data_IF_003541819132
#
_entry.id   IF_003541819132
#
_cell.length_a   1.000
_cell.length_b   1.000
_cell.length_c   1.000
_cell.angle_alpha   90.00
_cell.angle_beta   90.00
_cell.angle_gamma   90.00
#
_symmetry.space_group_name_H-M   'P 1'
#
loop_
_entity.id
_entity.type
_entity.pdbx_description
1 polymer ?
#
# COMPACT_ATOMS: atom_id res chain seq x y z
N UNK A 1 16.77 -0.80 -23.66
CA UNK A 1 17.90 0.43 -22.88
C UNK A 1 18.84 -0.38 -21.75
N UNK A 2 20.42 -0.02 -21.65
CA UNK A 2 20.68 -0.27 -20.91
C UNK A 2 20.22 -0.47 -19.26
N UNK A 3 20.04 -1.66 -18.09
CA UNK A 3 19.46 -1.08 -17.12
C UNK A 3 20.62 0.01 -16.06
N UNK A 4 20.05 0.52 -15.48
CA UNK A 4 20.36 1.24 -14.29
C UNK A 4 21.46 1.20 -13.61
N UNK A 5 22.38 1.05 -13.36
CA UNK A 5 23.19 0.59 -12.23
C UNK A 5 22.69 0.84 -11.03
N UNK A 6 22.38 2.07 -10.36
CA UNK A 6 21.88 2.32 -9.09
C UNK A 6 20.28 2.62 -9.24
N UNK A 7 19.50 2.00 -8.52
CA UNK A 7 17.86 2.12 -8.50
C UNK A 7 17.55 2.74 -7.09
N UNK A 8 16.92 3.56 -7.03
CA UNK A 8 16.36 4.16 -5.43
C UNK A 8 14.69 4.17 -5.57
N UNK A 9 14.32 3.04 -4.70
CA UNK A 9 13.24 2.79 -4.35
C UNK A 9 12.48 4.00 -3.19
N UNK A 10 11.59 4.46 -3.28
CA UNK A 10 11.00 5.06 -2.31
C UNK A 10 9.70 4.40 -1.78
N UNK A 11 9.39 4.09 -0.42
CA UNK A 11 8.54 3.25 -0.09
C UNK A 11 7.93 3.34 1.19
N UNK A 12 6.95 2.82 1.87
CA UNK A 12 6.66 3.03 3.40
C UNK A 12 6.30 1.58 4.35
N UNK A 13 7.80 0.79 3.55
CA UNK A 13 7.79 -0.52 4.27
C UNK A 13 8.48 -0.36 5.67
N UNK A 14 8.18 -1.32 6.53
CA UNK A 14 9.12 -1.17 7.98
C UNK A 14 8.43 -0.83 8.85
N UNK A 15 6.68 0.09 8.69
CA UNK A 15 5.84 0.16 9.62
C UNK A 15 5.03 -0.97 8.83
N UNK A 16 4.98 -2.11 9.97
CA UNK A 16 4.16 -3.34 8.98
C UNK A 16 3.14 -3.07 8.64
N UNK A 17 2.87 -3.43 7.73
CA UNK A 17 1.53 -3.12 6.91
C UNK A 17 1.35 -4.13 5.71
N UNK A 18 0.24 -5.22 5.98
CA UNK A 18 0.74 -5.99 5.07
C UNK A 18 0.67 -5.86 3.24
N UNK A 19 0.27 -4.71 3.05
CA UNK A 19 -0.41 -4.24 1.46
C UNK A 19 1.20 -3.71 1.23
N UNK A 20 1.52 -2.57 2.02
CA UNK A 20 2.54 -1.83 1.94
C UNK A 20 4.37 -2.57 1.75
N UNK A 21 4.29 -3.45 2.62
CA UNK A 21 5.17 -4.56 2.53
C UNK A 21 5.22 -5.66 0.96
N UNK A 22 3.77 -6.10 0.85
CA UNK A 22 3.97 -6.80 -0.42
C UNK A 22 4.03 -5.91 -1.80
N UNK A 23 3.69 -4.82 -1.88
CA UNK A 23 4.43 -3.69 -2.93
C UNK A 23 5.63 -3.86 -3.27
N UNK A 24 6.41 -3.13 -1.70
CA UNK A 24 7.90 -3.63 -1.78
C UNK A 24 8.14 -4.79 -1.97
N UNK A 25 7.92 -5.87 -1.83
CA UNK A 25 8.34 -7.14 -2.12
C UNK A 25 7.86 -7.57 -3.72
N UNK A 26 6.90 -7.38 -3.93
CA UNK A 26 6.36 -6.74 -5.45
C UNK A 26 7.59 -6.79 -5.91
N UNK A 27 7.84 -5.18 -6.22
CA UNK A 27 8.66 -4.79 -7.01
C UNK A 27 10.32 -5.47 -6.63
N UNK A 28 10.46 -5.38 -5.90
CA UNK A 28 11.67 -6.09 -5.67
C UNK A 28 12.39 -7.66 -5.99
N UNK A 29 11.09 -8.44 -5.78
CA UNK A 29 11.16 -9.65 -6.81
C UNK A 29 11.37 -9.47 -7.96
N UNK A 30 10.44 -8.32 -8.59
CA UNK A 30 10.25 -7.46 -10.21
C UNK A 30 11.61 -7.29 -10.73
N UNK A 31 12.55 -6.77 -9.90
CA UNK A 31 13.99 -6.11 -9.99
C UNK A 31 14.73 -7.62 -10.33
N UNK A 32 14.90 -8.36 -9.16
CA UNK A 32 15.82 -9.70 -8.55
C UNK A 32 15.86 -10.55 -10.16
N UNK A 33 14.27 -10.58 -11.28
CA UNK A 33 14.43 -10.70 -12.33
C UNK A 33 15.10 -10.06 -13.45
N UNK A 34 14.78 -8.67 -13.33
CA UNK A 34 15.31 -7.88 -14.77
C UNK A 34 16.73 -7.18 -14.44
N UNK A 35 16.73 -6.76 -13.34
CA UNK A 35 18.00 -6.04 -12.97
C UNK A 35 18.32 -6.57 -11.90
N UNK A 36 19.24 -7.76 -11.71
CA UNK A 36 19.55 -8.25 -10.62
C UNK A 36 21.01 -8.09 -10.50
N UNK A 37 21.89 -7.28 -11.06
CA UNK A 37 23.29 -6.77 -11.08
C UNK A 37 23.08 -5.41 -10.45
N UNK A 38 22.14 -4.81 -10.74
CA UNK A 38 21.85 -2.99 -9.94
C UNK A 38 21.18 -3.11 -8.48
N UNK A 39 22.44 -2.27 -7.92
CA UNK A 39 22.13 -1.82 -6.94
C UNK A 39 20.81 -0.95 -6.25
N UNK A 40 20.23 -1.54 -5.74
CA UNK A 40 18.22 -1.48 -4.96
C UNK A 40 19.14 -0.60 -3.98
N UNK A 41 18.39 0.66 -3.88
CA UNK A 41 18.67 0.87 -2.78
C UNK A 41 16.99 1.62 -2.11
N UNK A 42 15.91 0.91 -0.89
CA UNK A 42 15.11 1.54 -0.26
C UNK A 42 14.85 2.12 0.55
N UNK A 43 14.43 3.37 0.25
CA UNK A 43 14.06 4.86 1.37
C UNK A 43 12.73 4.21 1.79
N UNK A 44 12.81 4.04 3.32
CA UNK A 44 11.65 4.06 3.89
C UNK A 44 11.88 3.90 5.03
N UNK A 45 10.45 4.08 5.74
CA UNK A 45 10.54 4.89 7.46
C UNK A 45 11.49 4.36 8.33
N UNK A 46 11.41 3.05 8.48
CA UNK A 46 12.00 2.14 9.22
C UNK A 46 12.96 1.12 8.46
N UNK A 47 14.02 1.03 8.10
CA UNK A 47 15.20 0.45 7.41
C UNK A 47 15.27 -1.53 7.86
N UNK A 48 15.52 -1.11 9.03
CA UNK A 48 15.93 -2.56 10.01
C UNK A 48 14.77 -3.31 9.65
N UNK A 49 13.56 -2.85 10.22
CA UNK A 49 13.06 -4.27 9.87
C UNK A 49 12.45 -4.35 8.69
N UNK A 50 12.73 -3.36 7.58
CA UNK A 50 12.19 -4.05 6.36
C UNK A 50 13.58 -4.77 5.94
N UNK A 51 14.50 -4.52 6.69
CA UNK A 51 15.90 -6.00 5.96
C UNK A 51 15.38 -6.89 6.03
N UNK A 52 14.93 -7.32 7.19
CA UNK A 52 14.55 -8.74 8.39
C UNK A 52 14.04 -8.90 7.36
N UNK A 53 12.12 -8.31 6.97
CA UNK A 53 11.33 -8.42 6.49
C UNK A 53 11.70 -8.73 4.52
N UNK A 54 12.61 -7.91 3.73
CA UNK A 54 12.55 -8.12 2.44
C UNK A 54 13.92 -8.05 1.98
N UNK A 55 14.89 -8.16 2.18
CA UNK A 55 16.52 -8.55 2.19
C UNK A 55 17.11 -9.43 1.36
N UNK A 56 15.92 -10.80 1.25
CA UNK A 56 16.61 -11.94 0.32
C UNK A 56 15.65 -11.57 -0.57
N UNK A 57 14.98 -10.73 -1.03
CA UNK A 57 14.41 -10.57 -2.20
C UNK A 57 14.75 -10.18 -3.53
N UNK A 58 16.17 -9.36 -3.07
CA UNK A 58 16.90 -8.83 -4.46
C UNK A 58 18.16 -8.99 -3.71
N UNK A 59 19.34 -9.73 -4.71
CA UNK A 59 20.89 -9.96 -4.63
C UNK A 59 21.25 -8.80 -3.76
N UNK A 60 21.00 -7.35 -4.31
CA UNK A 60 22.02 -5.96 -3.96
C UNK A 60 20.60 -4.93 -3.49
N UNK A 61 19.58 -5.58 -2.83
CA UNK A 61 19.26 -4.32 -1.94
C UNK A 61 19.43 -3.87 -0.76
N UNK A 62 19.59 -2.78 -0.22
CA UNK A 62 19.93 -1.98 0.52
C UNK A 62 18.74 -1.13 1.46
N UNK A 63 18.67 -1.12 2.45
CA UNK A 63 17.64 -0.12 3.39
C UNK A 63 18.22 1.54 3.77
N UNK A 64 18.03 2.80 3.28
CA UNK A 64 17.37 3.73 4.16
C UNK A 64 16.44 4.73 4.46
N UNK A 65 16.69 5.51 5.51
CA UNK A 65 15.69 6.38 5.45
C UNK A 65 15.52 7.93 5.14
N UNK A 66 16.50 8.17 4.82
CA UNK A 66 16.96 9.41 4.27
C UNK A 66 16.26 11.03 3.42
N UNK A 67 14.92 10.11 2.39
CA UNK A 67 13.92 11.14 2.46
C UNK A 67 13.06 11.40 3.11
N UNK A 68 12.55 10.13 4.34
CA UNK A 68 11.72 10.35 5.52
C UNK A 68 12.01 10.86 6.37
N UNK A 69 13.29 10.78 6.57
CA UNK A 69 13.94 11.94 8.20
C UNK A 69 14.08 13.10 7.17
N UNK A 70 14.53 13.85 5.74
CA UNK A 70 14.40 14.79 5.68
C UNK A 70 13.44 15.35 5.37
N UNK A 71 11.78 14.74 5.67
CA UNK A 71 10.86 15.04 5.17
C UNK A 71 10.01 15.58 6.80
N UNK A 72 10.35 14.77 7.92
CA UNK A 72 9.76 14.42 9.02
C UNK A 72 10.89 15.33 9.90
N UNK A 73 12.68 15.95 9.37
CA UNK A 73 13.19 16.79 10.28
C UNK A 73 12.79 18.26 9.76
N UNK A 74 11.77 18.79 8.70
CA UNK A 74 11.68 19.69 8.46
C UNK A 74 11.05 20.62 9.76
N UNK A 75 11.53 21.68 9.36
CA UNK A 75 10.87 22.66 10.82
C UNK A 75 9.77 22.97 10.96
N UNK A 76 8.99 23.11 10.01
CA UNK A 76 7.82 23.24 9.50
C UNK A 76 6.30 21.91 8.87
N UNK A 77 5.03 22.09 9.43
CA UNK A 77 4.57 20.90 8.65
C UNK A 77 3.66 21.20 7.31
N UNK A 78 3.72 22.30 7.37
CA UNK A 78 2.94 22.84 5.65
C UNK A 78 3.82 21.98 4.74
N UNK A 79 3.19 22.02 3.99
CA UNK A 79 3.57 20.92 2.52
C UNK A 79 4.55 21.72 1.87
N UNK A 80 4.17 23.02 1.63
CA UNK A 80 5.54 24.02 0.62
C UNK A 80 6.64 24.22 1.73
N UNK A 81 6.36 24.35 3.08
CA UNK A 81 8.10 24.10 3.66
C UNK A 81 8.51 23.50 3.84
N UNK A 82 7.75 22.07 4.24
CA UNK A 82 8.55 20.67 3.90
C UNK A 82 9.10 20.73 2.70
N UNK A 83 8.28 20.55 1.58
CA UNK A 83 8.89 20.28 0.02
C UNK A 83 9.99 21.39 -0.36
N UNK A 84 9.98 22.62 0.23
CA UNK A 84 11.00 23.46 0.17
C UNK A 84 12.26 23.26 1.33
N UNK A 85 12.26 23.15 2.16
CA UNK A 85 13.26 22.69 3.38
C UNK A 85 13.81 21.08 2.43
N UNK A 86 13.51 20.36 2.16
CA UNK A 86 13.68 19.10 1.47
C UNK A 86 14.67 19.47 0.32
N UNK A 87 14.15 20.14 -0.10
CA UNK A 87 14.90 20.33 -1.87
C UNK A 87 15.61 21.35 -1.42
N UNK A 88 16.25 22.01 -0.50
CA UNK A 88 17.33 22.92 -0.68
C UNK A 88 18.25 22.11 0.73
N UNK A 89 17.86 21.26 1.59
CA UNK A 89 19.06 20.35 2.10
C UNK A 89 19.18 19.13 1.04
N UNK A 90 19.01 18.69 -0.32
CA UNK A 90 19.62 18.21 -1.17
C UNK A 90 20.60 18.87 -2.01
N UNK A 91 20.10 20.10 -2.51
CA UNK A 91 20.44 21.01 -3.18
C UNK A 91 21.86 21.40 -2.20
N UNK A 92 21.87 21.14 -1.04
CA UNK A 92 23.14 21.85 -0.06
C UNK A 92 23.08 20.66 1.43
N UNK A 93 23.59 19.95 0.72
CA UNK A 93 23.89 18.85 1.85
C UNK A 93 24.48 19.11 3.53
N UNK A 94 25.21 20.40 3.35
CA UNK A 94 25.56 20.74 4.16
C UNK A 94 24.75 21.51 5.61
N UNK A 95 23.43 21.80 4.85
CA UNK A 95 22.20 22.46 5.86
C UNK A 95 21.84 20.70 6.56
N UNK A 96 21.90 19.62 6.46
CA UNK A 96 21.15 18.62 7.06
C UNK A 96 22.43 17.24 7.01
N UNK A 97 23.55 18.22 7.84
CA UNK A 97 24.74 17.28 8.04
C UNK A 97 24.58 16.03 8.58
N UNK A 98 23.08 15.83 9.51
CA UNK A 98 23.33 14.16 9.56
C UNK A 98 23.01 13.06 8.40
N UNK A 99 22.34 13.53 7.31
CA UNK A 99 21.52 12.86 5.92
C UNK A 99 22.77 13.04 4.58
N UNK A 100 24.26 13.61 5.19
CA UNK A 100 25.11 13.83 4.02
C UNK A 100 25.21 12.79 3.01
N UNK A 101 25.55 11.74 3.69
CA UNK A 101 25.95 10.36 3.26
C UNK A 101 24.33 10.30 2.32
N UNK A 102 23.55 10.17 3.16
CA UNK A 102 22.14 9.61 2.29
C UNK A 102 22.02 10.27 0.99
N UNK A 103 22.07 11.44 1.07
CA UNK A 103 21.95 12.66 -0.05
C UNK A 103 23.12 12.53 -1.24
N UNK A 104 24.68 12.12 -1.14
CA UNK A 104 25.19 11.53 -1.96
C UNK A 104 24.76 10.65 -2.52
N UNK A 105 24.79 9.26 -1.59
CA UNK A 105 23.68 8.11 -2.63
C UNK A 105 22.55 8.40 -3.36
N UNK A 106 22.02 8.94 -2.62
CA UNK A 106 20.79 9.14 -3.59
C UNK A 106 20.96 9.99 -4.93
N UNK A 107 21.94 10.78 -4.38
CA UNK A 107 22.65 11.76 -5.72
C UNK A 107 23.13 11.04 -7.00
N UNK A 108 23.49 9.78 -6.74
CA UNK A 108 24.50 9.42 -7.67
C UNK A 108 23.57 7.46 -8.07
N UNK A 109 22.06 7.88 -8.42
CA UNK A 109 21.09 6.95 -8.65
C UNK A 109 20.92 7.55 -10.16
N UNK A 110 20.99 6.36 -11.17
CA UNK A 110 20.18 6.71 -12.46
C UNK A 110 18.63 6.63 -12.26
N UNK A 111 18.10 6.07 -11.48
CA UNK A 111 16.40 6.09 -11.69
C UNK A 111 15.98 5.97 -10.02
N UNK A 112 15.25 6.41 -9.87
CA UNK A 112 14.32 6.96 -8.77
C UNK A 112 12.74 6.52 -9.29
N UNK A 113 12.26 5.84 -8.18
CA UNK A 113 10.75 5.34 -8.54
C UNK A 113 9.94 4.91 -6.99
N UNK A 114 9.07 6.32 -6.76
CA UNK A 114 8.36 6.14 -6.08
C UNK A 114 7.37 4.76 -5.71
N UNK A 115 7.72 3.98 -5.51
CA UNK A 115 6.36 2.95 -5.16
C UNK A 115 5.27 3.11 -4.96
N UNK A 116 4.02 2.35 -5.53
CA UNK A 116 2.80 2.61 -5.28
C UNK A 116 2.38 2.59 -3.60
N UNK A 117 1.19 2.82 -3.01
CA UNK A 117 0.71 3.41 -1.49
C UNK A 117 -0.16 3.87 -1.46
N UNK A 118 -0.73 4.49 -0.18
CA UNK A 118 -1.70 5.56 0.07
C UNK A 118 -0.95 6.24 1.06
N UNK A 119 0.39 6.66 1.35
CA UNK A 119 1.01 6.87 2.35
C UNK A 119 1.56 8.82 1.59
N UNK A 120 1.35 9.31 0.31
CA UNK A 120 1.32 10.85 0.15
C UNK A 120 0.23 10.95 -0.10
N UNK A 121 -0.48 11.68 0.78
CA UNK A 121 -1.58 12.55 0.50
C UNK A 121 -2.25 13.36 1.68
N UNK A 122 -3.29 14.21 1.91
CA UNK A 122 -3.08 15.40 2.79
C UNK A 122 -3.42 14.64 4.41
N UNK A 123 -3.98 13.21 4.66
CA UNK A 123 -3.79 13.17 6.14
C UNK A 123 -2.19 12.98 6.70
N UNK A 124 -1.11 12.81 6.13
CA UNK A 124 0.32 13.28 6.52
C UNK A 124 1.30 14.31 5.65
N UNK A 125 0.69 15.35 5.23
CA UNK A 125 1.34 16.30 4.55
C UNK A 125 2.41 16.51 4.81
N UNK A 126 3.21 15.95 5.60
CA UNK A 126 5.03 15.74 5.62
C UNK A 126 5.32 15.06 4.74
N UNK A 127 4.72 14.31 4.05
CA UNK A 127 5.14 13.22 3.22
C UNK A 127 5.10 13.75 1.44
N UNK A 128 4.35 14.91 1.19
CA UNK A 128 4.98 15.42 -0.14
C UNK A 128 6.46 15.32 -0.07
N UNK A 129 7.29 15.95 0.82
CA UNK A 129 8.29 15.90 0.95
C UNK A 129 9.41 14.81 0.02
N UNK A 130 8.76 14.21 0.39
CA UNK A 130 8.87 12.46 -0.11
C UNK A 130 9.09 13.06 -1.56
N UNK A 131 8.19 13.20 -2.52
CA UNK A 131 8.17 13.68 -3.77
C UNK A 131 9.08 14.92 -4.52
N UNK A 132 9.68 16.06 -3.50
CA UNK A 132 10.05 16.88 -3.55
C UNK A 132 12.34 16.82 -3.94
N UNK A 133 12.39 15.40 -2.73
CA UNK A 133 13.81 14.53 -2.39
C UNK A 133 13.71 14.34 -3.94
N UNK A 134 12.73 12.89 -3.94
CA UNK A 134 12.61 12.47 -5.45
C UNK A 134 12.79 13.55 -6.60
N UNK A 135 12.33 14.19 -6.90
CA UNK A 135 12.80 15.24 -8.03
C UNK A 135 14.40 16.28 -7.66
N UNK A 136 14.28 16.78 -6.88
CA UNK A 136 15.76 17.42 -6.26
C UNK A 136 16.57 16.13 -6.57
N UNK A 137 16.64 14.70 -5.76
CA UNK A 137 18.30 14.23 -6.44
C UNK A 137 18.16 13.56 -7.61
N UNK A 138 16.80 13.90 -8.53
CA UNK A 138 16.99 13.48 -10.07
C UNK A 138 17.85 14.09 -10.52
N UNK A 139 16.80 15.74 -10.22
CA UNK A 139 17.90 16.59 -10.86
C UNK A 139 19.34 16.83 -10.89
N UNK A 140 19.70 16.54 -9.16
CA UNK A 140 21.03 16.76 -8.71
C UNK A 140 21.60 15.30 -9.48
N UNK A 141 21.16 14.26 -9.93
CA UNK A 141 21.83 13.37 -10.31
C UNK A 141 21.98 12.70 -11.60
N UNK A 142 20.79 13.47 -12.36
CA UNK A 142 20.52 13.74 -13.95
C UNK A 142 19.82 12.14 -14.29
N UNK A 143 19.15 11.58 -12.73
CA UNK A 143 18.40 10.01 -13.18
C UNK A 143 17.27 10.63 -13.87
N UNK A 144 16.48 9.20 -13.92
CA UNK A 144 14.98 9.61 -13.98
C UNK A 144 14.21 9.33 -13.24
N UNK A 145 12.74 9.87 -12.88
CA UNK A 145 12.15 10.04 -11.72
C UNK A 145 10.80 9.26 -12.17
N UNK A 146 9.57 8.44 -11.58
CA UNK A 146 8.87 7.49 -12.06
C UNK A 146 8.21 7.41 -10.97
N UNK A 147 6.73 7.66 -10.96
CA UNK A 147 5.72 7.01 -9.57
C UNK A 147 4.46 5.82 -9.71
N UNK A 148 4.47 5.26 -9.58
CA UNK A 148 3.46 4.04 -9.75
C UNK A 148 2.32 3.70 -8.85
N UNK A 149 1.51 3.54 -9.06
CA UNK A 149 0.02 3.36 -8.01
C UNK A 149 0.04 3.88 -6.86
N UNK A 150 0.28 5.33 -7.10
CA UNK A 150 -0.33 6.35 -5.80
C UNK A 150 -1.57 6.87 -5.74
N UNK A 151 -2.25 6.51 -4.59
CA UNK A 151 -3.39 6.87 -3.88
C UNK A 151 -2.67 8.59 -3.03
N UNK A 152 -3.11 9.23 -4.14
CA UNK A 152 -3.17 10.73 -3.60
C UNK A 152 -4.11 11.87 -2.89
N UNK A 153 -5.36 10.86 -3.05
CA UNK A 153 -6.84 11.85 -2.61
C UNK A 153 -6.73 11.58 -0.95
N UNK A 154 -6.89 12.11 -0.15
CA UNK A 154 -7.72 13.48 -0.27
C UNK A 154 -5.90 14.49 -0.13
N UNK A 155 -6.09 15.45 -0.65
CA UNK A 155 -5.38 16.78 -0.76
C UNK A 155 -5.81 17.94 -0.47
N UNK A 156 -5.30 18.86 0.31
CA UNK A 156 -5.89 19.75 0.85
C UNK A 156 -5.68 21.22 -0.36
N UNK A 157 -6.55 22.14 -0.68
CA UNK A 157 -6.67 22.82 -1.80
C UNK A 157 -5.20 23.69 -2.37
N UNK A 158 -4.87 23.84 -1.04
CA UNK A 158 -3.40 24.80 -1.24
C UNK A 158 -2.15 24.04 -1.35
N UNK A 159 -2.24 22.72 -1.55
CA UNK A 159 -1.03 21.91 -1.62
C UNK A 159 -1.34 21.72 -2.68
N UNK A 160 -2.62 21.21 -3.59
CA UNK A 160 -2.82 21.22 -4.89
C UNK A 160 -1.68 21.58 -6.19
N UNK A 161 -1.34 22.86 -6.22
CA UNK A 161 -0.55 23.21 -6.87
C UNK A 161 1.26 22.77 -6.78
N UNK A 162 1.42 22.53 -5.50
CA UNK A 162 2.61 22.30 -5.55
C UNK A 162 2.34 20.74 -6.14
N UNK A 163 1.70 19.90 -5.57
CA UNK A 163 1.44 18.44 -6.00
C UNK A 163 1.89 18.20 -7.55
N UNK A 164 0.77 19.26 -7.97
CA UNK A 164 0.76 19.35 -9.81
C UNK A 164 2.42 19.49 -10.19
N UNK A 165 2.93 20.47 -9.54
CA UNK A 165 4.21 21.36 -10.09
C UNK A 165 5.70 19.71 -9.84
N UNK A 166 5.04 19.38 -8.14
CA UNK A 166 6.34 17.84 -8.31
C UNK A 166 5.89 16.69 -9.15
N UNK A 167 4.82 16.49 -9.36
CA UNK A 167 4.38 15.23 -10.17
C UNK A 167 4.54 15.81 -11.57
N UNK A 168 4.65 16.98 -12.36
CA UNK A 168 4.99 17.09 -13.47
C UNK A 168 6.14 16.85 -14.09
N UNK A 169 7.38 16.45 -12.84
CA UNK A 169 9.00 16.31 -13.44
C UNK A 169 8.68 15.11 -13.01
N UNK A 170 8.24 14.51 -13.13
CA UNK A 170 8.06 12.82 -13.26
C UNK A 170 7.95 12.64 -14.59
N UNK A 171 8.84 11.53 -15.34
CA UNK A 171 8.80 11.15 -16.68
C UNK A 171 7.98 10.32 -16.34
N UNK A 172 7.07 9.15 -15.67
CA UNK A 172 5.98 8.61 -15.45
C UNK A 172 5.50 9.15 -14.35
N UNK A 173 3.76 9.02 -14.25
CA UNK A 173 3.19 9.21 -13.31
C UNK A 173 2.06 8.34 -13.67
N UNK A 174 1.66 6.89 -12.69
CA UNK A 174 0.73 5.93 -12.28
C UNK A 174 -0.04 6.25 -10.78
N UNK A 175 -1.33 6.33 -10.91
CA UNK A 175 -1.73 6.48 -9.61
C UNK A 175 -2.96 5.05 -9.91
N UNK A 176 -3.38 4.81 -8.60
CA UNK A 176 -4.41 3.35 -8.17
C UNK A 176 -5.74 4.07 -8.43
N UNK A 177 -6.32 5.11 -8.31
CA UNK A 177 -7.75 5.34 -8.27
C UNK A 177 -8.11 6.68 -9.09
N UNK A 178 -9.01 7.10 -9.48
CA UNK A 178 -9.57 7.90 -10.29
C UNK A 178 -9.56 9.38 -9.72
N UNK A 179 -10.05 9.57 -7.91
CA UNK A 179 -9.64 10.70 -7.52
C UNK A 179 -8.30 11.13 -7.40
N UNK A 180 -7.07 10.05 -7.51
CA UNK A 180 -5.71 11.03 -7.32
C UNK A 180 -5.56 11.04 -9.07
N UNK A 181 -6.11 10.60 -9.87
CA UNK A 181 -5.66 10.77 -11.64
C UNK A 181 -6.51 12.27 -11.64
N UNK A 182 -7.96 12.76 -11.12
CA UNK A 182 -8.62 14.03 -11.54
C UNK A 182 -7.15 14.83 -10.88
N UNK A 183 -6.43 14.83 -9.25
CA UNK A 183 -5.52 15.55 -9.46
C UNK A 183 -4.47 16.41 -10.05
N UNK A 184 -3.96 15.42 -10.83
CA UNK A 184 -2.77 15.47 -12.20
C UNK A 184 -3.27 15.82 -13.40
N UNK A 185 -2.39 15.95 -14.29
CA UNK A 185 -2.19 16.28 -15.56
C UNK A 185 -1.46 15.04 -16.29
N UNK A 186 -2.22 14.16 -16.81
CA UNK A 186 -1.56 12.90 -17.55
C UNK A 186 -0.65 11.84 -16.85
N UNK A 187 -1.74 11.77 -15.52
CA UNK A 187 -1.20 10.52 -14.90
C UNK A 187 -1.71 9.22 -15.71
N UNK A 188 -1.62 8.36 -15.29
CA UNK A 188 -2.13 6.94 -16.01
C UNK A 188 -2.66 6.46 -14.55
N UNK A 189 -4.01 5.55 -14.60
CA UNK A 189 -4.91 5.18 -13.77
C UNK A 189 -4.57 3.16 -13.93
N UNK A 190 -3.76 3.01 -13.69
CA UNK A 190 -3.90 1.38 -14.21
C UNK A 190 -3.98 0.39 -12.73
N UNK A 191 -4.15 1.49 -11.55
CA UNK A 191 -4.67 0.17 -10.35
C UNK A 191 -3.45 0.69 -9.05
N UNK A 192 -3.36 0.24 -8.17
CA UNK A 192 -3.05 -0.70 -7.15
C UNK A 192 -1.51 -1.37 -7.44
N UNK A 193 -0.29 -1.11 -7.21
CA UNK A 193 0.82 -1.71 -7.83
C UNK A 193 0.81 -3.75 -7.45
N UNK A 194 -0.26 -3.85 -6.21
CA UNK A 194 -0.10 -5.16 -5.46
C UNK A 194 -0.88 -5.97 -6.59
N UNK A 195 -1.70 -5.78 -7.49
CA UNK A 195 -2.29 -6.22 -8.68
C UNK A 195 -0.99 -7.00 -9.58
N UNK A 196 0.60 -6.14 -9.75
CA UNK A 196 2.10 -6.57 -10.37
C UNK A 196 2.36 -7.92 -9.67
N UNK A 197 1.70 -7.99 -8.39
CA UNK A 197 2.48 -9.04 -7.60
C UNK A 197 1.21 -10.18 -6.88
N UNK A 198 0.20 -10.53 -7.69
CA UNK A 198 -0.81 -11.66 -7.41
C UNK A 198 -0.59 -12.44 -8.00
N UNK A 199 0.17 -13.35 -7.05
CA UNK A 199 0.69 -14.85 -7.65
C UNK A 199 0.16 -16.16 -6.62
N UNK A 200 0.36 -17.37 -7.14
CA UNK A 200 -0.46 -18.45 -6.18
C UNK A 200 0.32 -18.46 -4.77
N UNK A 201 1.75 -17.90 -4.66
CA UNK A 201 2.59 -18.03 -3.31
C UNK A 201 2.16 -17.27 -2.81
N UNK A 202 1.13 -15.88 -2.82
CA UNK A 202 0.80 -15.50 -1.69
C UNK A 202 -0.39 -15.59 -0.86
N UNK A 203 -0.89 -17.13 -1.44
CA UNK A 203 -2.20 -17.89 -0.94
C UNK A 203 -1.28 -18.97 -0.09
N UNK A 204 -2.11 -19.35 0.93
CA UNK A 204 -1.51 -20.57 1.87
C UNK A 204 -2.39 -21.82 1.62
N UNK A 205 -2.50 -22.72 1.20
CA UNK A 205 -2.83 -24.05 0.77
C UNK A 205 -3.28 -24.17 2.39
N UNK A 206 -4.38 -24.76 2.44
CA UNK A 206 -4.93 -24.70 3.83
C UNK A 206 -6.53 -25.75 3.35
N UNK A 207 -6.43 -27.05 4.00
CA UNK A 207 -7.57 -27.79 3.63
C UNK A 207 -8.66 -27.26 4.46
N UNK A 208 -8.63 -27.02 5.86
CA UNK A 208 -10.14 -26.74 6.35
C UNK A 208 -9.94 -24.99 6.70
N UNK A 209 -9.60 -23.88 5.24
CA UNK A 209 -9.92 -22.68 5.65
C UNK A 209 -11.31 -22.59 6.44
N UNK A 210 -11.41 -21.35 6.87
CA UNK A 210 -12.64 -20.44 7.29
C UNK A 210 -13.40 -20.19 6.66
N UNK A 211 -14.62 -20.41 7.10
CA UNK A 211 -15.83 -20.12 5.71
C UNK A 211 -16.03 -18.05 5.85
N UNK A 212 -15.60 -17.81 6.63
CA UNK A 212 -15.70 -16.32 6.95
C UNK A 212 -14.21 -15.57 7.54
N UNK A 213 -13.49 -14.68 6.68
CA UNK A 213 -12.74 -14.28 6.92
C UNK A 213 -12.84 -12.82 7.52
N UNK A 214 -12.36 -12.09 8.59
CA UNK A 214 -12.51 -10.93 9.13
C UNK A 214 -10.66 -10.03 8.92
N UNK A 215 -10.97 -9.02 8.83
CA UNK A 215 -9.58 -7.74 8.79
C UNK A 215 -10.44 -6.72 9.32
N UNK A 216 -10.33 -6.04 10.63
CA UNK A 216 -10.70 -4.93 10.92
C UNK A 216 -9.72 -4.19 11.54
N UNK A 217 -9.38 -2.59 11.24
CA UNK A 217 -8.94 -2.08 12.19
C UNK A 217 -9.17 -1.01 13.54
N UNK A 218 -8.76 -0.53 14.35
CA UNK A 218 -8.95 0.01 15.47
C UNK A 218 -8.86 1.31 15.19
N UNK A 219 -7.82 1.42 14.36
CA UNK A 219 -7.11 3.14 14.10
C UNK A 219 -8.36 3.84 13.10
N UNK A 220 -7.82 5.32 13.03
CA UNK A 220 -8.65 6.36 12.17
C UNK A 220 -10.15 5.66 12.32
N UNK A 221 -10.81 5.36 13.21
CA UNK A 221 -12.30 5.51 13.03
C UNK A 221 -12.90 6.74 13.50
N UNK A 222 -14.22 6.96 12.32
CA UNK A 222 -14.95 7.90 12.82
C UNK A 222 -15.86 7.47 13.52
N UNK A 223 -16.06 6.49 14.28
CA UNK A 223 -16.74 5.56 14.72
C UNK A 223 -16.01 4.89 16.18
N UNK A 224 -16.99 3.90 17.08
CA UNK A 224 -15.64 3.49 18.22
C UNK A 224 -15.85 2.17 17.62
N UNK A 225 -14.37 1.43 18.56
CA UNK A 225 -14.25 -0.11 18.33
C UNK A 225 -15.60 -1.21 18.44
N UNK A 226 -16.13 -0.73 19.71
CA UNK A 226 -17.52 -1.35 20.00
C UNK A 226 -18.44 -0.99 18.86
N UNK A 227 -19.00 -0.28 18.32
CA UNK A 227 -19.87 -0.12 17.50
C UNK A 227 -19.44 -1.10 16.53
N UNK A 228 -17.97 -0.77 16.18
CA UNK A 228 -17.65 -2.04 14.72
C UNK A 228 -17.40 -3.77 15.09
N UNK A 229 -17.16 -3.75 16.63
CA UNK A 229 -17.01 -4.97 17.25
C UNK A 229 -18.88 -5.64 16.93
N UNK A 230 -19.19 -5.05 17.69
CA UNK A 230 -21.01 -5.25 17.46
C UNK A 230 -21.28 -5.29 15.94
N UNK A 231 -21.46 -4.56 15.35
CA UNK A 231 -21.68 -4.61 13.74
C UNK A 231 -21.15 -5.93 13.31
N UNK A 232 -19.87 -6.42 13.94
CA UNK A 232 -19.24 -7.72 13.18
C UNK A 232 -20.03 -8.34 13.61
N UNK A 233 -20.29 -8.49 15.15
CA UNK A 233 -21.04 -10.21 15.88
C UNK A 233 -22.70 -10.09 15.22
N UNK A 234 -22.90 -9.21 14.74
CA UNK A 234 -24.74 -9.10 14.35
C UNK A 234 -24.47 -9.64 13.25
N UNK A 235 -23.87 -8.98 12.31
CA UNK A 235 -23.55 -9.96 10.57
C UNK A 235 -23.39 -11.15 10.51
N UNK A 236 -22.47 -11.71 11.70
CA UNK A 236 -21.98 -13.44 11.71
C UNK A 236 -23.06 -13.70 12.07
N UNK A 237 -24.25 -13.61 13.36
CA UNK A 237 -25.25 -13.96 13.32
C UNK A 237 -26.14 -13.72 12.12
N UNK A 238 -26.36 -13.08 11.69
CA UNK A 238 -27.60 -12.42 10.78
C UNK A 238 -26.94 -13.91 9.54
N UNK A 239 -25.79 -14.22 9.43
CA UNK A 239 -25.31 -14.91 8.17
C UNK A 239 -25.17 -16.53 8.68
N UNK A 240 -25.70 -16.80 9.76
CA UNK A 240 -25.44 -18.22 10.27
C UNK A 240 -24.33 -19.24 10.91
N UNK A 241 -23.13 -18.03 10.56
CA UNK A 241 -22.06 -18.05 11.02
C UNK A 241 -21.43 -18.89 11.97
N UNK A 242 -20.94 -20.35 12.50
CA UNK A 242 -21.00 -20.72 13.48
C UNK A 242 -19.12 -19.96 14.23
N UNK A 243 -18.71 -19.89 15.21
CA UNK A 243 -17.60 -19.66 15.42
C UNK A 243 -16.57 -19.96 14.95
N UNK A 244 -16.24 -21.08 14.93
CA UNK A 244 -15.15 -22.37 14.65
C UNK A 244 -15.10 -22.05 13.45
N UNK A 245 -15.89 -21.80 12.51
CA UNK A 245 -15.49 -21.06 11.00
C UNK A 245 -15.16 -19.76 10.75
N UNK A 246 -14.88 -19.31 11.80
CA UNK A 246 -14.67 -17.55 11.63
C UNK A 246 -13.08 -17.55 11.82
N UNK A 247 -12.26 -16.70 10.65
CA UNK A 247 -10.81 -16.52 10.91
C UNK A 247 -10.76 -14.80 10.86
N UNK A 248 -9.89 -14.50 11.91
CA UNK A 248 -9.25 -13.04 11.93
C UNK A 248 -7.86 -12.75 10.84
N UNK A 249 -7.44 -11.77 10.50
CA UNK A 249 -6.22 -12.07 9.80
C UNK A 249 -5.91 -10.58 10.36
N UNK A 250 -4.93 -10.23 10.89
CA UNK A 250 -3.80 -8.95 10.95
C UNK A 250 -3.24 -8.20 10.01
N UNK A 251 -3.96 -7.59 9.61
CA UNK A 251 -3.30 -6.81 8.16
C UNK A 251 -1.52 -5.74 8.93
N UNK A 252 -1.86 -5.33 10.13
CA UNK A 252 -1.30 -4.37 10.95
C UNK A 252 -0.93 -4.63 12.46
N UNK A 253 -0.22 -5.15 12.32
CA UNK A 253 0.21 -5.61 14.01
C UNK A 253 -0.53 -4.77 15.05
N UNK A 254 -0.82 -5.40 16.15
CA UNK A 254 -1.20 -4.85 17.14
C UNK A 254 -2.79 -3.99 17.02
N UNK A 255 -2.97 -3.44 15.72
CA UNK A 255 -3.86 -2.16 15.53
C UNK A 255 -4.96 -3.44 15.46
N UNK A 256 -5.00 -4.25 14.43
CA UNK A 256 -6.22 -5.30 13.71
C UNK A 256 -6.36 -5.80 14.89
N UNK A 257 -5.44 -6.65 15.89
CA UNK A 257 -5.71 -7.29 17.19
C UNK A 257 -6.92 -6.90 18.31
N UNK A 258 -7.00 -5.69 17.93
CA UNK A 258 -7.37 -4.82 19.04
C UNK A 258 -9.37 -4.70 18.94
N UNK A 259 -9.87 -5.14 17.56
CA UNK A 259 -11.12 -5.55 17.10
C UNK A 259 -11.08 -7.48 17.31
N UNK A 260 -10.53 -8.14 17.08
CA UNK A 260 -10.42 -9.46 17.33
C UNK A 260 -10.62 -9.69 19.23
N UNK A 261 -9.57 -8.93 20.12
CA UNK A 261 -9.79 -8.86 21.32
C UNK A 261 -11.01 -8.44 22.07
N UNK A 262 -11.97 -7.38 21.04
CA UNK A 262 -13.38 -6.81 21.66
C UNK A 262 -14.16 -8.14 21.39
N UNK A 263 -14.33 -9.04 20.50
CA UNK A 263 -15.33 -10.17 20.08
C UNK A 263 -15.01 -11.77 20.31
N UNK A 264 -13.54 -11.77 20.87
CA UNK A 264 -13.04 -13.42 20.72
C UNK A 264 -13.38 -14.36 21.80
N UNK A 265 -14.20 -13.60 22.87
CA UNK A 265 -15.29 -14.32 23.92
C UNK A 265 -16.16 -14.50 23.63
N UNK A 266 -16.98 -13.86 22.01
CA UNK A 266 -18.11 -14.03 21.84
C UNK A 266 -18.10 -14.98 20.56
N UNK A 267 -16.98 -15.43 20.12
CA UNK A 267 -16.30 -16.31 19.07
C UNK A 267 -15.49 -17.25 19.49
N UNK A 268 -16.16 -18.39 20.46
CA UNK A 268 -14.87 -19.36 20.45
C UNK A 268 -14.69 -20.60 19.25
N UNK A 269 -13.48 -20.62 19.39
CA UNK A 269 -13.09 -21.50 18.81
C UNK A 269 -12.69 -21.29 17.03
N UNK A 270 -12.62 -19.67 17.22
CA UNK A 270 -12.36 -18.46 15.82
C UNK A 270 -10.58 -18.78 15.63
N UNK A 271 -10.57 -18.37 14.42
CA UNK A 271 -9.07 -18.66 14.56
C UNK A 271 -8.64 -17.46 14.12
N UNK A 272 -7.27 -16.97 14.53
CA UNK A 272 -6.54 -15.97 14.69
C UNK A 272 -5.05 -15.96 13.72
N UNK A 273 -4.97 -15.06 12.50
CA UNK A 273 -3.59 -15.65 11.77
C UNK A 273 -2.87 -13.79 12.47
N UNK A 274 -2.01 -14.33 12.75
CA UNK A 274 -0.98 -12.89 12.98
C UNK A 274 -0.42 -12.52 11.68
N UNK A 275 0.07 -10.93 11.51
CA UNK A 275 1.01 -10.50 10.29
C UNK A 275 2.22 -11.16 9.96
N UNK A 276 3.07 -11.72 11.10
CA UNK A 276 4.00 -12.64 10.88
C UNK A 276 3.88 -13.88 10.39
N UNK A 277 2.41 -14.36 10.74
CA UNK A 277 2.32 -15.97 10.23
C UNK A 277 1.86 -15.40 8.38
N UNK A 278 0.60 -14.80 8.12
CA UNK A 278 0.52 -14.23 6.68
C UNK A 278 1.92 -13.71 6.06
N UNK A 279 2.71 -13.22 6.64
CA UNK A 279 3.84 -12.82 5.43
C UNK A 279 4.84 -13.81 5.24
N UNK A 280 4.87 -15.11 6.32
CA UNK A 280 5.83 -16.26 6.10
C UNK A 280 4.83 -17.48 5.19
N UNK A 281 3.46 -17.46 5.38
CA UNK A 281 2.93 -18.79 4.63
C UNK A 281 1.98 -18.27 4.14
N UNK A 282 1.60 -16.84 3.78
CA UNK A 282 0.45 -16.50 2.72
C UNK A 282 -0.38 -16.53 3.30
N UNK A 283 -1.43 -15.36 3.04
CA UNK A 283 -3.12 -15.53 3.49
C UNK A 283 -3.87 -16.63 3.13
N UNK A 284 -4.37 -16.98 4.31
CA UNK A 284 -5.72 -18.10 4.22
C UNK A 284 -6.74 -17.39 3.42
N UNK A 285 -6.54 -17.13 2.13
CA UNK A 285 -7.61 -16.61 1.27
C UNK A 285 -8.20 -17.68 0.33
N UNK A 286 -9.28 -17.89 -0.08
CA UNK A 286 -9.58 -18.47 -1.42
C UNK A 286 -10.88 -18.67 -1.90
N UNK A 287 -11.30 -19.19 -2.75
CA UNK A 287 -12.58 -19.15 -3.64
C UNK A 287 -14.03 -19.83 -3.01
N UNK A 288 -14.80 -19.11 -2.86
CA UNK A 288 -15.88 -19.49 -1.93
C UNK A 288 -16.02 -18.94 -0.43
N UNK A 289 -15.10 -18.32 -0.08
CA UNK A 289 -14.96 -17.67 1.17
C UNK A 289 -15.60 -16.11 1.34
N UNK A 290 -16.20 -16.17 1.92
CA UNK A 290 -16.95 -14.48 2.75
C UNK A 290 -16.02 -13.63 3.45
N UNK A 291 -15.53 -12.51 2.95
CA UNK A 291 -15.02 -12.00 3.76
C UNK A 291 -15.89 -9.98 4.20
N UNK A 292 -14.89 -9.87 5.16
CA UNK A 292 -15.53 -8.58 6.07
C UNK A 292 -14.05 -7.81 6.13
N UNK A 293 -13.96 -6.68 5.69
CA UNK A 293 -12.76 -6.14 5.79
C UNK A 293 -12.71 -4.91 6.11
N UNK A 294 -12.19 -3.77 6.60
CA UNK A 294 -11.69 -2.71 6.58
C UNK A 294 -10.91 -2.54 5.72
N UNK A 295 -9.76 -3.10 5.38
CA UNK A 295 -8.50 -3.10 5.05
C UNK A 295 -8.51 -2.81 3.44
N UNK A 296 -7.76 -2.21 2.66
CA UNK A 296 -7.85 -1.69 1.67
C UNK A 296 -7.42 -2.99 0.68
N UNK A 297 -5.84 -3.39 1.03
CA UNK A 297 -5.05 -4.77 0.24
C UNK A 297 -5.84 -5.79 0.97
N UNK A 298 -6.15 -5.85 2.34
CA UNK A 298 -7.28 -7.41 2.15
C UNK A 298 -8.06 -7.48 1.08
N UNK A 299 -9.18 -6.57 1.00
CA UNK A 299 -9.92 -6.38 0.43
C UNK A 299 -9.30 -6.66 -1.14
N UNK A 300 -8.56 -6.23 -1.77
CA UNK A 300 -8.09 -6.69 -3.18
C UNK A 300 -7.25 -7.49 -3.20
N UNK A 301 -6.63 -8.37 -2.27
CA UNK A 301 -5.80 -9.29 -2.49
C UNK A 301 -6.83 -10.97 -1.84
N UNK A 302 -8.01 -10.71 -1.53
CA UNK A 302 -8.89 -11.41 -0.90
C UNK A 302 -10.25 -11.57 -2.13
N UNK A 303 -10.27 -10.62 -2.97
CA UNK A 303 -11.29 -10.71 -4.21
C UNK A 303 -10.18 -11.32 -5.58
N UNK A 304 -8.97 -11.40 -5.43
CA UNK A 304 -8.48 -11.62 -6.36
C UNK A 304 -8.38 -13.07 -6.59
N UNK A 305 -8.40 -13.66 -5.14
CA UNK A 305 -8.83 -15.60 -5.23
C UNK A 305 -10.53 -15.71 -5.53
N UNK A 306 -11.10 -14.69 -5.75
CA UNK A 306 -12.30 -15.06 -6.08
C UNK A 306 -13.27 -15.49 -4.84
N UNK A 307 -12.98 -14.69 -3.38
CA UNK A 307 -13.57 -14.65 -2.16
C UNK A 307 -15.02 -13.62 -2.44
N UNK A 308 -15.90 -13.86 -2.30
CA UNK A 308 -17.23 -12.94 -1.73
C UNK A 308 -16.31 -11.94 -0.58
N UNK A 309 -17.41 -10.86 -0.57
CA UNK A 309 -16.86 -10.01 0.06
C UNK A 309 -17.29 -9.00 0.30
N UNK A 310 -17.33 -8.05 1.99
CA UNK A 310 -18.05 -6.54 2.06
C UNK A 310 -17.08 -6.09 2.94
N UNK A 311 -16.93 -4.61 2.14
CA UNK A 311 -15.70 -3.98 2.28
C UNK A 311 -16.37 -2.53 3.20
N UNK A 312 -16.16 -2.03 4.13
CA UNK A 312 -16.33 -1.70 5.55
C UNK A 312 -15.87 -0.41 5.62
N UNK A 313 -16.51 0.89 5.09
CA UNK A 313 -15.91 2.22 5.13
C UNK A 313 -15.78 2.73 6.45
N UNK A 314 -15.09 3.04 7.52
CA UNK A 314 -14.69 3.26 9.12
C UNK A 314 -14.83 4.59 9.21
N UNK A 315 -14.26 5.13 7.80
CA UNK A 315 -14.59 7.02 7.60
C UNK A 315 -15.54 7.42 6.25
N UNK A 316 -16.15 8.68 6.42
CA UNK A 316 -16.99 9.08 5.32
C UNK A 316 -16.33 9.15 3.98
N UNK A 317 -15.17 9.66 3.75
CA UNK A 317 -14.49 9.94 2.44
C UNK A 317 -13.36 9.08 2.50
N UNK A 318 -12.34 8.92 2.71
CA UNK A 318 -10.90 8.22 2.76
C UNK A 318 -10.83 6.57 2.22
N UNK A 319 -11.37 6.10 3.57
CA UNK A 319 -11.61 4.31 2.84
C UNK A 319 -12.84 4.43 1.95
N UNK A 320 -14.01 4.89 1.78
CA UNK A 320 -14.62 4.65 1.03
C UNK A 320 -14.52 4.74 -0.16
N UNK A 321 -13.54 6.13 -0.90
CA UNK A 321 -13.03 6.16 -1.71
C UNK A 321 -11.78 4.70 -2.24
N UNK A 322 -11.22 4.39 -1.51
CA UNK A 322 -10.48 3.07 -1.74
C UNK A 322 -10.71 2.24 -1.84
N UNK A 323 -12.14 1.36 -1.67
CA UNK A 323 -12.43 0.27 -1.45
C UNK A 323 -13.44 0.61 -2.40
N UNK A 324 -14.14 1.97 -3.40
CA UNK A 324 -14.95 1.92 -4.42
C UNK A 324 -13.90 1.65 -5.68
N UNK A 325 -12.69 2.22 -5.65
CA UNK A 325 -11.90 2.04 -6.80
C UNK A 325 -11.51 0.67 -6.99
N UNK A 326 -11.78 -0.18 -6.07
CA UNK A 326 -11.41 -1.84 -6.43
C UNK A 326 -12.84 -2.62 -7.12
N UNK A 327 -13.57 -1.26 -6.18
CA UNK A 327 -15.12 -2.35 -6.77
C UNK A 327 -15.38 -2.05 -8.34
N UNK A 328 -15.19 -0.63 -8.83
CA UNK A 328 -15.28 -0.04 -10.31
C UNK A 328 -14.37 -0.92 -10.76
N UNK A 329 -12.79 -1.79 -9.97
CA UNK A 329 -12.37 -2.32 -11.08
C UNK A 329 -12.76 -3.88 -11.12
N UNK A 330 -13.55 -4.29 -10.33
CA UNK A 330 -14.39 -5.63 -10.49
C UNK A 330 -14.25 -6.36 -9.67
N UNK A 331 -13.57 -6.18 -8.68
CA UNK A 331 -13.41 -6.67 -7.38
C UNK A 331 -14.86 -7.52 -6.95
N UNK A 332 -16.56 -7.36 -7.33
CA UNK A 332 -17.37 -7.64 -7.38
C UNK A 332 -18.24 -7.67 -5.77
N UNK A 333 -17.06 -6.99 -4.71
CA UNK A 333 -17.45 -7.06 -3.08
C UNK A 333 -18.72 -5.55 -3.43
N UNK A 334 -19.32 -5.51 -2.12
CA UNK A 334 -20.21 -5.03 -1.99
C UNK A 334 -18.97 -3.58 -0.59
N UNK A 335 -19.96 -2.38 -0.98
CA UNK A 335 -19.47 -1.19 -0.16
C UNK A 335 -20.40 -0.89 1.44
N UNK A 336 -19.81 -1.20 2.42
CA UNK A 336 -20.93 -1.06 3.54
C UNK A 336 -20.51 0.37 4.03
N UNK A 337 -21.57 1.38 4.67
CA UNK A 337 -20.64 3.12 4.64
C UNK A 337 -21.45 3.17 6.07
N UNK A 338 -22.18 2.66 6.30
CA UNK A 338 -23.40 3.00 7.66
C UNK A 338 -23.66 1.92 8.91
N UNK A 339 -22.78 0.95 8.42
CA UNK A 339 -22.51 -0.82 9.40
C UNK A 339 -24.07 -0.81 9.73
N UNK A 340 -25.34 -0.80 8.48
CA UNK A 340 -26.70 -1.86 8.29
C UNK A 340 -25.70 -3.11 8.12
N UNK A 341 -26.27 -3.69 8.61
CA UNK A 341 -26.17 -5.55 8.73
C UNK A 341 -26.59 -6.04 7.25
N UNK A 342 -25.44 -6.67 6.60
CA UNK A 342 -25.37 -6.72 4.58
C UNK A 342 -25.81 -7.93 4.71
N UNK A 343 -26.75 -8.45 3.92
CA UNK A 343 -26.89 -9.98 3.03
C UNK A 343 -25.79 -10.86 2.76
N UNK A 344 -25.50 -12.14 3.12
CA UNK A 344 -24.22 -12.11 2.67
C UNK A 344 -24.19 -12.72 1.73
N UNK A 345 -22.69 -11.55 1.01
CA UNK A 345 -22.09 -11.32 -0.33
C UNK A 345 -21.84 -12.82 -0.99
N UNK A 346 -21.83 -12.65 -2.22
CA UNK A 346 -22.42 -13.52 -2.73
C UNK A 346 -21.69 -13.40 -4.53
N UNK A 347 -21.25 -14.10 -5.69
CA UNK A 347 -20.88 -13.69 -6.64
C UNK A 347 -19.60 -13.05 -7.19
N UNK A 348 -18.83 -12.55 -5.92
CA UNK A 348 -17.57 -11.50 -5.97
C UNK A 348 -16.17 -12.41 -6.40
N UNK A 349 -15.44 -11.57 -5.87
CA UNK A 349 -14.23 -11.50 -6.75
C UNK A 349 -14.01 -11.29 -7.89
N UNK A 350 -12.85 -10.94 -8.33
CA UNK A 350 -12.21 -10.73 -9.64
C UNK A 350 -12.53 -11.80 -10.58
N UNK A 351 -13.26 -11.09 -11.62
CA UNK A 351 -13.45 -12.73 -12.99
C UNK A 351 -12.08 -12.57 -13.28
N UNK A 352 -11.51 -13.95 -13.68
CA UNK A 352 -10.03 -14.44 -14.18
C UNK A 352 -9.72 -13.28 -15.49
N UNK A 353 -10.75 -12.69 -16.41
CA UNK A 353 -10.19 -12.32 -17.50
C UNK A 353 -9.77 -10.43 -16.98
N UNK A 354 -10.57 -10.12 -15.88
CA UNK A 354 -10.21 -8.48 -15.23
C UNK A 354 -9.30 -8.68 -14.48
N UNK A 355 -8.50 -9.62 -13.63
CA UNK A 355 -7.68 -9.49 -13.24
C UNK A 355 -6.63 -9.81 -13.61
N UNK A 356 -6.53 -10.40 -15.04
CA UNK A 356 -5.38 -10.76 -16.27
C UNK A 356 -4.86 -9.26 -16.81
N UNK A 357 -5.99 -8.97 -17.22
CA UNK A 357 -6.13 -7.02 -17.67
C UNK A 357 -5.01 -6.58 -16.93
N UNK A 358 -5.74 -6.31 -15.32
CA UNK A 358 -4.63 -5.28 -14.56
C UNK A 358 -3.53 -5.84 -14.34
N UNK A 359 -3.73 -7.29 -14.05
CA UNK A 359 -1.98 -7.89 -13.90
C UNK A 359 -1.22 -7.00 -15.49
N UNK A 360 -1.51 -6.97 -16.55
CA UNK A 360 -0.80 -6.88 -17.85
C UNK A 360 -0.87 -5.47 -17.73
N UNK A 361 -2.08 -4.62 -17.48
CA UNK A 361 -1.10 -3.16 -17.76
C UNK A 361 -0.13 -3.03 -16.49
N UNK A 362 -0.48 -3.36 -15.49
CA UNK A 362 1.29 -3.09 -14.56
C UNK A 362 2.10 -3.66 -15.03
N UNK A 363 2.29 -5.20 -15.46
CA UNK A 363 3.46 -5.39 -16.09
C UNK A 363 4.01 -4.78 -17.25
N UNK A 364 2.53 -4.10 -18.21
CA UNK A 364 3.42 -3.27 -19.44
C UNK A 364 4.18 -1.88 -18.83
N UNK A 365 3.88 -1.57 -17.78
CA UNK A 365 4.38 -0.26 -16.84
C UNK A 365 5.72 -0.33 -16.52
N UNK A 366 5.70 -1.96 -15.95
CA UNK A 366 6.66 -2.19 -15.20
C UNK A 366 8.00 -2.18 -16.48
N UNK A 367 7.53 -2.77 -17.53
CA UNK A 367 8.55 -3.05 -18.98
C UNK A 367 8.96 -1.52 -19.13
N UNK A 368 7.94 -0.88 -19.48
CA UNK A 368 8.71 0.70 -19.82
C UNK A 368 9.86 1.48 -19.29
N UNK A 369 9.27 1.22 -17.82
CA UNK A 369 10.44 1.50 -16.52
C UNK A 369 11.36 1.04 -16.51
N UNK A 370 11.53 -0.42 -16.56
CA UNK A 370 12.73 -0.86 -16.51
C UNK A 370 13.16 -1.61 -17.77
N UNK A 371 12.43 -1.35 -18.92
CA UNK A 371 12.74 -2.30 -20.32
C UNK A 371 12.33 -4.21 -20.00
#
# INVERSE_FOLDING_TARGET
MKNPSRIYLVATTGNPNYGDELIAATWLKHLARVAPESEVWVDCPNPGPSEVLLGDLHPRVRFTDTFWRLSWDAPEDGPWEVAAHVQHAIQNPGLAPRWVAGIELASSADLFHVIGGGFINGIWPRHIGLLAATVAAARRSGGRAVMTGQGLWPVAQEAQPLLRSLAAQFEIVDVRDEPSASLLVNASATGDDLFFGIEPALFREEEDKPEVMVCMQSDMLDLTGHALAGFLLDTLRSWGVSPERVGFVEGIPRIDRDIFALVEHDLPGARFYPFSDIMAHGLPAGPGQKWISTRFHMHLVAAATGADGVAVSISSNYYANKHRSLIERGSGWTLNEDLSIPAPPTGGGYKPAALRELQQGKAALAKTIYG
#
